data_IF_378820511779
#
_entry.id   IF_378820511779
#
_cell.length_a   1.000
_cell.length_b   1.000
_cell.length_c   1.000
_cell.angle_alpha   90.00
_cell.angle_beta   90.00
_cell.angle_gamma   90.00
#
_symmetry.space_group_name_H-M   'P 1'
#
loop_
_entity.id
_entity.type
_entity.pdbx_description
1 polymer ?
#
# COMPACT_ATOMS: atom_id res chain seq x y z
N UNK A 1 -4.34 28.75 -11.87
CA UNK A 1 -2.76 28.91 -12.52
C UNK A 1 -2.61 27.80 -13.00
N UNK A 2 -1.85 26.87 -14.01
CA UNK A 2 -1.44 25.51 -14.08
C UNK A 2 -0.39 25.68 -13.20
N UNK A 3 0.38 25.04 -12.54
CA UNK A 3 1.64 23.99 -12.26
C UNK A 3 2.41 23.31 -13.31
N UNK A 4 3.67 23.53 -13.21
CA UNK A 4 4.35 21.97 -14.04
C UNK A 4 5.04 21.21 -13.33
N UNK A 5 4.90 20.27 -12.71
CA UNK A 5 5.90 19.22 -12.26
C UNK A 5 7.15 18.57 -12.93
N UNK A 6 7.73 18.20 -12.31
CA UNK A 6 8.54 17.37 -13.22
C UNK A 6 8.90 15.77 -12.04
N UNK A 7 9.10 14.93 -13.16
CA UNK A 7 9.35 13.50 -12.41
C UNK A 7 10.00 12.38 -12.87
N UNK A 8 9.72 11.17 -13.07
CA UNK A 8 10.42 10.22 -13.91
C UNK A 8 9.07 9.43 -14.28
N UNK A 9 9.09 9.73 -16.00
CA UNK A 9 8.91 8.84 -16.34
C UNK A 9 8.87 6.97 -16.23
N UNK A 10 8.18 6.70 -15.77
CA UNK A 10 7.77 5.21 -15.37
C UNK A 10 7.21 4.16 -16.56
N UNK A 11 6.24 5.07 -17.00
CA UNK A 11 5.22 4.28 -18.41
C UNK A 11 5.46 5.35 -19.12
N UNK A 12 4.99 4.64 -20.48
CA UNK A 12 5.20 6.17 -21.71
C UNK A 12 3.69 6.00 -21.88
N UNK A 13 3.11 7.69 -22.37
CA UNK A 13 1.65 8.02 -22.55
C UNK A 13 1.86 9.07 -22.30
N UNK A 14 0.79 9.32 -22.34
CA UNK A 14 -0.36 10.72 -22.12
C UNK A 14 -1.62 10.23 -21.74
N UNK A 15 -1.63 11.20 -20.20
CA UNK A 15 -3.24 10.86 -19.59
C UNK A 15 -4.04 12.37 -18.90
N UNK A 16 -5.11 12.71 -19.73
CA UNK A 16 -5.10 13.94 -18.85
C UNK A 16 -6.84 14.12 -18.25
N UNK A 17 -6.80 13.77 -17.00
CA UNK A 17 -8.32 13.28 -16.54
C UNK A 17 -8.46 14.12 -15.00
N UNK A 18 -9.32 14.35 -14.24
CA UNK A 18 -9.45 14.46 -13.08
C UNK A 18 -8.46 14.22 -11.94
N UNK A 19 -7.82 14.44 -11.20
CA UNK A 19 -7.07 14.08 -10.09
C UNK A 19 -7.89 13.25 -8.77
N UNK A 20 -7.52 11.96 -8.80
CA UNK A 20 -8.31 10.86 -7.50
C UNK A 20 -6.81 10.76 -6.70
N UNK A 21 -7.00 11.60 -5.37
CA UNK A 21 -6.41 11.68 -4.53
C UNK A 21 -6.17 10.71 -3.82
N UNK A 22 -5.66 9.35 -3.58
CA UNK A 22 -5.16 8.69 -2.63
C UNK A 22 -4.49 9.06 -1.28
N UNK A 23 -5.19 9.04 -0.09
CA UNK A 23 -4.39 9.84 1.21
C UNK A 23 -3.76 8.55 2.12
N UNK A 24 -3.00 8.50 2.44
CA UNK A 24 -2.72 7.21 3.19
C UNK A 24 -3.08 7.81 4.73
N UNK A 25 -4.11 6.91 5.43
CA UNK A 25 -3.95 7.62 7.15
C UNK A 25 -3.02 7.31 7.87
N UNK A 26 -3.34 8.16 8.96
CA UNK A 26 -2.40 8.70 9.74
C UNK A 26 -2.07 7.45 10.53
N UNK A 27 -1.12 6.29 10.16
CA UNK A 27 -0.48 5.28 10.95
C UNK A 27 0.24 5.51 12.18
N UNK A 28 0.35 6.59 12.59
CA UNK A 28 1.30 7.21 13.93
C UNK A 28 0.57 6.16 15.00
N UNK A 29 1.64 6.12 15.88
CA UNK A 29 1.21 4.93 16.81
C UNK A 29 2.44 5.41 18.26
N UNK A 30 1.93 5.17 19.39
CA UNK A 30 2.55 4.83 20.62
C UNK A 30 3.43 3.69 21.42
N UNK A 31 4.50 3.70 21.57
CA UNK A 31 5.03 2.37 22.24
C UNK A 31 4.17 2.41 23.77
N UNK A 32 3.60 1.46 24.26
CA UNK A 32 2.77 1.52 25.90
C UNK A 32 3.04 0.12 26.32
N UNK A 33 2.93 0.27 27.52
CA UNK A 33 3.64 -1.24 28.17
C UNK A 33 1.81 -1.52 28.40
N UNK A 34 1.53 -2.72 28.43
CA UNK A 34 -0.02 -3.43 28.55
C UNK A 34 0.14 -4.22 30.21
N UNK A 35 -0.74 -3.90 30.37
CA UNK A 35 -1.01 -4.79 31.51
C UNK A 35 -1.79 -6.61 31.74
N UNK A 36 -2.16 -6.20 30.79
CA UNK A 36 -3.13 -7.72 30.54
C UNK A 36 -2.41 -8.23 28.87
N UNK A 37 -1.51 -8.85 28.68
CA UNK A 37 -0.91 -9.56 27.62
C UNK A 37 -1.47 -10.20 27.25
N UNK A 38 -2.25 -11.09 27.68
CA UNK A 38 -3.61 -12.28 26.90
C UNK A 38 -4.44 -11.46 25.93
N UNK A 39 -5.15 -10.35 26.86
CA UNK A 39 -6.01 -9.41 25.81
C UNK A 39 -5.73 -9.26 24.82
N UNK A 40 -4.29 -8.39 24.36
CA UNK A 40 -3.43 -7.97 24.03
C UNK A 40 -3.13 -8.82 22.75
N UNK A 41 -2.88 -9.66 23.17
CA UNK A 41 -2.65 -10.84 22.03
C UNK A 41 -3.81 -11.32 21.33
N UNK A 42 -4.99 -11.42 22.11
CA UNK A 42 -6.67 -11.92 21.46
C UNK A 42 -6.56 -11.08 20.20
N UNK A 43 -6.15 -9.89 20.84
CA UNK A 43 -6.77 -8.64 19.75
C UNK A 43 -5.96 -8.26 18.46
N UNK A 44 -4.72 -8.66 18.74
CA UNK A 44 -3.73 -9.18 17.51
C UNK A 44 -4.68 -9.93 16.50
N UNK A 45 -4.62 -11.24 17.42
CA UNK A 45 -5.32 -12.35 16.30
C UNK A 45 -6.57 -11.69 15.94
N UNK A 46 -7.06 -11.11 16.41
CA UNK A 46 -8.79 -10.77 15.79
C UNK A 46 -8.37 -10.15 15.14
N UNK A 47 -7.41 -9.06 14.91
CA UNK A 47 -6.74 -8.05 13.60
C UNK A 47 -6.35 -8.52 12.14
N UNK A 48 -5.49 -10.02 12.51
CA UNK A 48 -5.22 -11.13 11.75
C UNK A 48 -6.39 -11.63 10.78
N UNK A 49 -7.24 -11.76 11.75
CA UNK A 49 -8.46 -12.77 11.15
C UNK A 49 -9.27 -11.65 9.88
N UNK A 50 -9.54 -10.38 10.74
CA UNK A 50 -10.18 -9.75 10.30
C UNK A 50 -9.56 -9.31 8.58
N UNK A 51 -8.06 -8.75 8.99
CA UNK A 51 -7.40 -8.25 8.03
C UNK A 51 -7.05 -9.44 6.74
N UNK A 52 -7.51 -10.73 7.48
CA UNK A 52 -7.08 -12.39 6.72
C UNK A 52 -8.50 -12.11 5.33
N UNK A 53 -9.71 -11.99 6.54
CA UNK A 53 -10.74 -11.88 5.76
C UNK A 53 -11.16 -10.89 4.62
N UNK A 54 -10.65 -9.48 4.82
CA UNK A 54 -10.36 -8.24 3.88
C UNK A 54 -9.73 -8.77 2.88
N UNK A 55 -8.83 -9.30 2.71
CA UNK A 55 -7.76 -9.13 1.60
C UNK A 55 -8.49 -10.49 1.17
N UNK A 56 -8.70 -11.70 1.83
CA UNK A 56 -9.45 -12.83 0.56
C UNK A 56 -10.16 -12.11 -0.71
N UNK A 57 -11.08 -11.11 0.00
CA UNK A 57 -12.07 -10.39 -0.60
C UNK A 57 -11.46 -9.40 -1.77
N UNK A 58 -10.76 -8.53 -1.55
CA UNK A 58 -9.90 -8.07 -2.44
C UNK A 58 -8.87 -8.60 -3.33
N UNK A 59 -8.38 -9.53 -3.04
CA UNK A 59 -7.95 -10.54 -4.21
C UNK A 59 -9.09 -11.15 -5.14
N UNK A 60 -9.99 -11.61 -4.48
CA UNK A 60 -11.27 -12.36 -5.03
C UNK A 60 -11.81 -11.39 -6.01
N UNK A 61 -11.95 -9.64 -5.63
CA UNK A 61 -12.25 -8.89 -6.61
C UNK A 61 -11.36 -8.78 -7.93
N UNK A 62 -10.36 -7.85 -7.49
CA UNK A 62 -9.32 -8.15 -8.14
C UNK A 62 -8.61 -9.51 -9.26
N UNK A 63 -9.09 -10.73 -8.64
CA UNK A 63 -9.42 -11.75 -9.71
C UNK A 63 -10.32 -11.31 -10.64
N UNK A 64 -11.74 -10.82 -10.40
CA UNK A 64 -12.43 -10.82 -11.26
C UNK A 64 -11.80 -9.84 -11.83
N UNK A 65 -11.80 -8.82 -11.83
CA UNK A 65 -11.62 -7.68 -12.73
C UNK A 65 -10.46 -7.29 -13.48
N UNK A 66 -9.36 -7.99 -12.91
CA UNK A 66 -8.20 -7.68 -13.46
C UNK A 66 -7.26 -8.61 -14.14
N UNK A 67 -7.77 -10.11 -13.04
CA UNK A 67 -7.04 -11.19 -13.91
C UNK A 67 -6.52 -12.04 -12.71
N UNK A 68 -6.18 -12.73 -12.88
CA UNK A 68 -5.52 -14.37 -11.84
C UNK A 68 -4.09 -13.77 -11.50
N UNK A 69 -2.89 -13.28 -12.66
CA UNK A 69 -2.03 -12.53 -12.38
C UNK A 69 -1.97 -11.83 -11.51
N UNK A 70 -2.45 -10.14 -11.57
CA UNK A 70 -2.80 -9.52 -10.77
C UNK A 70 -3.14 -9.61 -9.45
N UNK A 71 -4.01 -10.57 -9.34
CA UNK A 71 -4.27 -11.24 -7.69
C UNK A 71 -2.93 -11.82 -7.31
N UNK A 72 -2.31 -12.60 -7.75
CA UNK A 72 -1.04 -13.27 -7.14
C UNK A 72 -0.34 -12.26 -5.63
N UNK A 73 -0.11 -11.24 -5.56
CA UNK A 73 0.46 -10.67 -4.72
C UNK A 73 -0.43 -10.58 -3.42
N UNK A 74 -1.76 -10.81 -3.46
CA UNK A 74 -2.82 -11.03 -2.51
C UNK A 74 -2.68 -12.66 -2.10
N UNK A 75 -2.35 -13.34 -2.75
CA UNK A 75 -1.84 -14.91 -2.43
C UNK A 75 -1.01 -14.93 -1.39
N UNK A 76 0.38 -13.85 -2.11
CA UNK A 76 1.41 -13.86 -1.20
C UNK A 76 1.11 -12.95 0.02
N UNK A 77 0.50 -12.40 0.16
CA UNK A 77 0.12 -11.43 1.62
C UNK A 77 -0.58 -12.44 2.77
N UNK A 78 -1.55 -13.30 1.86
CA UNK A 78 -2.15 -13.64 2.88
C UNK A 78 -1.48 -15.14 3.88
N UNK A 79 -0.47 -15.45 2.75
CA UNK A 79 0.96 -16.62 3.10
C UNK A 79 1.43 -15.91 4.35
N UNK A 80 1.87 -14.13 4.51
CA UNK A 80 2.23 -13.84 5.56
C UNK A 80 1.27 -13.52 6.77
N UNK A 81 0.22 -13.44 6.50
CA UNK A 81 -0.80 -13.25 7.84
C UNK A 81 -1.43 -15.02 8.28
N UNK A 82 -0.98 -15.83 7.68
CA UNK A 82 -1.26 -17.69 8.09
C UNK A 82 0.47 -18.06 8.15
N UNK A 83 1.65 -17.16 8.01
CA UNK A 83 2.46 -17.71 9.00
C UNK A 83 2.86 -17.62 10.18
N UNK A 84 3.04 -18.76 10.40
CA UNK A 84 3.57 -18.61 12.14
C UNK A 84 4.94 -18.34 12.78
N UNK A 85 5.56 -18.01 11.65
CA UNK A 85 7.08 -17.60 12.16
C UNK A 85 6.97 -15.99 11.91
N UNK A 86 5.57 -15.10 11.37
CA UNK A 86 5.72 -13.85 11.27
C UNK A 86 4.58 -13.62 12.75
N UNK A 87 3.49 -14.05 12.25
CA UNK A 87 2.77 -13.91 13.48
C UNK A 87 3.28 -14.14 14.58
N UNK A 88 3.74 -15.54 15.10
CA UNK A 88 4.26 -16.13 16.47
C UNK A 88 4.95 -15.30 16.36
N UNK A 89 5.70 -14.51 16.26
CA UNK A 89 6.67 -13.95 16.66
C UNK A 89 6.40 -12.28 16.79
N UNK A 90 5.24 -11.94 16.62
CA UNK A 90 4.62 -10.43 16.85
C UNK A 90 3.80 -10.76 18.11
N UNK A 91 3.79 -12.08 18.12
CA UNK A 91 2.76 -12.71 19.49
C UNK A 91 3.73 -12.66 20.58
N UNK A 92 5.05 -13.23 20.29
CA UNK A 92 6.14 -13.67 21.02
C UNK A 92 6.67 -12.25 21.89
N UNK A 93 6.80 -11.08 20.72
CA UNK A 93 7.09 -9.85 21.23
C UNK A 93 6.60 -9.10 22.32
N UNK A 94 4.76 -9.36 22.29
CA UNK A 94 3.90 -8.40 22.85
C UNK A 94 4.03 -9.10 24.17
N UNK A 95 4.00 -10.46 24.32
CA UNK A 95 4.46 -11.36 25.75
C UNK A 95 5.68 -11.14 26.42
N UNK A 96 6.74 -11.09 25.83
CA UNK A 96 8.22 -10.42 26.28
C UNK A 96 8.57 -9.65 26.51
N UNK A 97 7.90 -8.45 25.65
CA UNK A 97 7.96 -7.82 26.34
C UNK A 97 6.94 -6.42 26.88
N UNK A 98 6.04 -6.93 26.93
CA UNK A 98 4.43 -6.54 27.46
C UNK A 98 4.22 -5.11 27.02
N UNK A 99 4.24 -4.98 25.65
CA UNK A 99 3.80 -3.93 24.88
C UNK A 99 2.92 -4.42 24.18
N UNK A 100 2.48 -2.65 23.35
CA UNK A 100 1.36 -2.86 22.28
C UNK A 100 1.44 -3.57 21.13
N UNK A 101 0.18 -4.18 20.73
CA UNK A 101 0.78 -4.75 19.33
C UNK A 101 1.27 -4.13 18.17
N UNK A 102 0.65 -2.51 18.08
CA UNK A 102 1.17 -2.02 17.17
C UNK A 102 2.82 -1.82 17.54
N UNK A 103 3.35 -1.94 18.15
CA UNK A 103 4.72 -1.27 18.77
C UNK A 103 5.67 -3.13 18.30
N UNK A 104 4.59 -4.08 18.82
CA UNK A 104 5.07 -5.03 18.43
C UNK A 104 4.97 -6.15 17.37
N UNK A 105 4.35 -5.26 16.52
CA UNK A 105 3.97 -5.27 15.03
C UNK A 105 5.16 -4.64 13.87
N UNK A 106 5.24 -3.29 14.47
CA UNK A 106 6.76 -2.84 13.67
C UNK A 106 7.58 -3.18 13.99
N UNK A 107 8.21 -3.12 15.36
CA UNK A 107 9.67 -3.93 15.47
C UNK A 107 9.97 -5.42 14.77
N UNK A 108 8.68 -5.83 14.80
CA UNK A 108 9.34 -7.70 14.14
C UNK A 108 9.01 -7.23 12.60
N UNK A 109 8.13 -6.60 12.19
CA UNK A 109 8.07 -5.98 10.78
C UNK A 109 9.41 -5.57 10.49
N UNK A 110 9.85 -4.68 11.01
CA UNK A 110 11.26 -4.27 10.49
C UNK A 110 12.61 -5.05 10.47
N UNK A 111 12.39 -6.68 11.23
CA UNK A 111 13.12 -7.05 11.39
C UNK A 111 13.13 -7.99 9.98
N UNK A 112 12.24 -8.40 9.64
CA UNK A 112 11.70 -9.62 8.76
C UNK A 112 12.71 -8.63 7.07
N UNK A 113 11.86 -7.16 7.00
CA UNK A 113 12.17 -6.35 6.16
C UNK A 113 13.46 -6.34 5.78
N UNK A 114 14.47 -6.15 7.46
CA UNK A 114 16.05 -5.98 7.55
C UNK A 114 16.51 -7.05 6.50
N UNK A 115 16.32 -8.12 7.40
CA UNK A 115 16.60 -9.55 6.46
C UNK A 115 16.65 -9.85 5.24
N UNK A 116 15.15 -9.80 4.68
CA UNK A 116 15.47 -9.62 3.29
C UNK A 116 15.75 -9.14 2.44
N UNK A 117 15.84 -7.57 2.64
CA UNK A 117 16.33 -6.74 1.78
C UNK A 117 18.11 -7.12 2.35
N UNK A 118 18.50 -7.46 2.94
CA UNK A 118 20.09 -7.57 3.24
C UNK A 118 20.58 -9.11 2.62
N UNK A 119 19.21 -9.84 1.91
CA UNK A 119 19.88 -10.83 0.97
C UNK A 119 19.94 -9.98 -0.59
N UNK A 120 20.93 -9.61 -0.36
CA UNK A 120 21.18 -9.03 -1.92
C UNK A 120 21.51 -9.83 -3.51
N UNK A 121 21.74 -11.09 -2.99
CA UNK A 121 22.03 -11.89 -4.25
C UNK A 121 20.84 -12.67 -4.38
N UNK A 122 19.40 -12.39 -3.82
CA UNK A 122 18.20 -12.48 -4.30
C UNK A 122 17.44 -11.93 -4.26
N UNK A 123 16.89 -11.60 -5.44
CA UNK A 123 15.89 -10.11 -6.12
C UNK A 123 14.85 -10.64 -5.74
N UNK A 124 13.81 -12.03 -5.53
CA UNK A 124 12.79 -12.88 -5.02
C UNK A 124 12.31 -12.35 -3.63
N UNK A 125 13.53 -12.98 -2.90
CA UNK A 125 13.50 -12.53 -1.29
C UNK A 125 13.55 -11.15 -0.98
N UNK A 126 14.08 -10.36 -1.61
CA UNK A 126 14.06 -8.72 -2.13
C UNK A 126 12.91 -8.05 -2.32
N UNK A 127 12.08 -8.47 -2.69
CA UNK A 127 10.97 -8.34 -3.16
C UNK A 127 9.65 -8.92 -1.97
N UNK A 128 10.17 -9.53 -0.72
CA UNK A 128 9.43 -9.88 -0.01
C UNK A 128 9.28 -8.96 1.32
N UNK A 129 10.49 -8.33 1.22
CA UNK A 129 10.35 -6.93 2.06
C UNK A 129 9.13 -6.09 1.80
N UNK A 130 8.75 -5.51 0.44
CA UNK A 130 8.04 -5.22 0.32
C UNK A 130 6.60 -5.66 1.01
N UNK A 131 6.43 -6.92 0.64
CA UNK A 131 5.06 -7.95 0.60
C UNK A 131 5.15 -7.47 2.23
N UNK A 132 5.89 -7.56 3.33
CA UNK A 132 6.23 -7.31 4.66
C UNK A 132 5.77 -6.01 4.95
N UNK A 133 6.13 -4.89 4.20
CA UNK A 133 5.79 -3.68 4.15
C UNK A 133 4.06 -3.55 4.16
N UNK A 134 3.21 -4.18 2.94
CA UNK A 134 2.02 -3.78 2.52
C UNK A 134 1.09 -4.55 3.63
N UNK A 135 1.34 -5.94 4.15
CA UNK A 135 0.64 -6.60 5.24
C UNK A 135 0.56 -5.96 6.75
N UNK A 136 2.05 -5.41 7.26
CA UNK A 136 2.29 -4.49 8.19
C UNK A 136 1.59 -3.55 8.24
N UNK A 137 1.70 -2.59 7.29
CA UNK A 137 0.68 -1.27 7.14
C UNK A 137 -1.03 -2.07 7.37
N UNK A 138 -1.44 -2.84 6.45
CA UNK A 138 -2.80 -3.56 6.93
C UNK A 138 -2.83 -3.47 7.97
N UNK A 139 -1.83 -4.48 8.99
CA UNK A 139 -2.82 -5.09 10.33
C UNK A 139 -2.42 -3.67 11.07
N UNK A 140 -1.17 -3.10 11.03
CA UNK A 140 -1.51 -1.45 11.42
C UNK A 140 -2.78 -0.89 11.52
N UNK A 141 -3.04 -0.15 10.07
CA UNK A 141 -4.90 0.61 9.83
C UNK A 141 -5.79 -0.62 10.68
N UNK A 142 -5.73 -1.61 10.63
CA UNK A 142 -6.51 -2.47 11.46
C UNK A 142 -6.65 -2.48 13.06
N UNK A 143 -5.12 -2.30 13.64
CA UNK A 143 -5.15 -2.20 15.06
C UNK A 143 -5.48 -0.64 15.52
N UNK A 144 -5.33 0.53 14.49
CA UNK A 144 -5.44 1.89 14.97
C UNK A 144 -7.27 2.37 14.40
N UNK A 145 -8.17 1.11 14.05
CA UNK A 145 -8.87 1.22 13.71
C UNK A 145 -9.29 2.61 12.21
N UNK A 146 -7.92 2.46 11.62
CA UNK A 146 -8.26 3.07 10.47
C UNK A 146 -8.52 2.53 8.87
N UNK A 147 -9.07 2.83 8.10
CA UNK A 147 -9.50 2.55 6.86
C UNK A 147 -8.31 3.10 5.39
N UNK A 148 -7.88 1.93 5.25
CA UNK A 148 -6.74 2.01 4.05
C UNK A 148 -7.62 2.53 2.40
N UNK A 149 -6.94 3.66 1.84
CA UNK A 149 -7.80 3.29 0.64
C UNK A 149 -8.13 2.10 -0.38
N UNK A 150 -9.24 2.46 -0.74
CA UNK A 150 -9.89 1.51 -1.82
C UNK A 150 -9.44 1.73 -3.57
N UNK A 151 -8.63 1.36 -4.13
CA UNK A 151 -8.42 2.02 -5.30
C UNK A 151 -9.10 1.68 -6.55
N UNK A 152 -10.18 0.35 -5.62
CA UNK A 152 -11.06 -0.62 -6.52
C UNK A 152 -12.28 -0.12 -6.51
N UNK A 153 -12.75 0.60 -6.07
CA UNK A 153 -13.72 1.68 -5.73
C UNK A 153 -13.74 3.02 -6.63
N UNK A 154 -12.59 2.95 -7.51
CA UNK A 154 -12.74 3.89 -8.54
C UNK A 154 -13.50 3.67 -10.05
N UNK A 155 -14.71 4.41 -9.94
CA UNK A 155 -15.63 3.49 -11.17
C UNK A 155 -15.91 5.09 -11.88
N UNK A 156 -14.96 5.88 -12.47
CA UNK A 156 -14.70 6.84 -13.43
C UNK A 156 -13.17 7.41 -13.51
N UNK A 157 -13.01 7.89 -15.12
CA UNK A 157 -12.35 7.99 -15.20
C UNK A 157 -11.17 9.06 -14.82
N UNK A 158 -9.98 8.47 -14.24
CA UNK A 158 -9.12 9.83 -13.45
C UNK A 158 -7.56 9.72 -13.44
N UNK A 159 -6.80 10.57 -13.41
CA UNK A 159 -5.55 10.29 -12.71
C UNK A 159 -5.36 9.89 -11.56
N UNK A 160 -4.61 9.07 -10.85
CA UNK A 160 -4.23 8.66 -9.52
C UNK A 160 -3.14 9.94 -8.69
N UNK A 161 -3.54 10.19 -7.76
CA UNK A 161 -2.49 11.02 -7.46
C UNK A 161 -1.87 10.26 -6.11
N UNK A 162 -0.96 9.70 -5.74
CA UNK A 162 -0.76 9.15 -4.31
C UNK A 162 1.57 9.44 -4.04
N UNK A 163 1.44 9.45 -2.62
CA UNK A 163 2.69 9.75 -1.89
C UNK A 163 3.52 8.78 -2.56
N UNK A 164 3.14 7.59 -2.71
CA UNK A 164 3.40 6.35 -2.95
C UNK A 164 2.44 5.34 -3.50
N UNK A 165 2.61 4.23 -3.99
CA UNK A 165 1.64 3.01 -4.55
C UNK A 165 2.49 1.52 -4.17
N UNK A 166 2.16 0.96 -3.24
CA UNK A 166 1.97 -0.56 -2.54
C UNK A 166 2.00 -1.35 -3.74
N UNK A 167 2.20 -2.58 -4.19
CA UNK A 167 2.14 -3.62 -4.66
C UNK A 167 0.42 -3.93 -4.58
N UNK A 168 -0.68 -3.38 -3.69
CA UNK A 168 -1.60 -4.55 -3.23
C UNK A 168 -2.67 -2.83 -3.95
N UNK A 169 -1.85 -1.51 -3.62
CA UNK A 169 -2.68 -0.12 -4.22
C UNK A 169 -2.72 -0.44 -6.02
N UNK A 170 -1.49 -0.88 -6.21
CA UNK A 170 -1.38 -1.12 -8.06
C UNK A 170 -2.17 -2.63 -8.76
N UNK A 171 -2.18 -3.60 -7.99
CA UNK A 171 -2.95 -4.72 -8.52
C UNK A 171 -4.54 -4.26 -7.87
N UNK A 172 -4.94 -3.05 -7.56
CA UNK A 172 -6.35 -3.00 -7.55
C UNK A 172 -6.37 -1.96 -8.27
N UNK A 173 -6.00 -1.22 -9.29
CA UNK A 173 -6.22 -0.08 -10.22
C UNK A 173 -6.39 -0.45 -11.43
N UNK A 174 -7.58 -0.24 -12.03
CA UNK A 174 -8.54 -0.77 -13.19
C UNK A 174 -8.32 0.45 -14.38
N UNK A 175 -7.40 -0.24 -15.25
CA UNK A 175 -7.50 0.92 -16.14
C UNK A 175 -8.82 1.33 -17.27
N UNK A 176 -9.39 0.33 -17.01
CA UNK A 176 -10.63 1.27 -17.50
C UNK A 176 -10.95 2.87 -16.81
N UNK A 177 -10.79 2.85 -15.61
CA UNK A 177 -11.11 4.24 -14.86
C UNK A 177 -9.82 4.94 -15.09
N UNK A 178 -8.85 4.40 -14.50
CA UNK A 178 -7.39 4.64 -14.24
C UNK A 178 -6.82 5.05 -15.48
N UNK A 179 -6.53 6.33 -16.18
CA UNK A 179 -6.33 6.75 -17.03
C UNK A 179 -4.69 6.82 -17.06
N UNK A 180 -4.22 7.29 -15.56
CA UNK A 180 -2.85 7.40 -15.54
C UNK A 180 -2.44 7.42 -14.13
N UNK A 181 -1.32 7.52 -13.40
CA UNK A 181 -1.23 7.64 -12.22
C UNK A 181 0.35 8.44 -11.81
N UNK A 182 0.08 9.20 -10.53
CA UNK A 182 1.36 10.22 -10.39
C UNK A 182 1.85 9.99 -8.70
N UNK A 183 2.86 9.60 -8.35
CA UNK A 183 3.31 9.78 -7.31
C UNK A 183 4.56 10.78 -6.61
N UNK A 184 4.59 11.21 -5.44
CA UNK A 184 5.64 11.78 -5.05
C UNK A 184 6.85 11.12 -4.93
N UNK A 185 6.64 9.67 -4.66
CA UNK A 185 8.48 8.98 -4.21
C UNK A 185 8.32 8.01 -5.74
N UNK A 186 9.44 6.94 -5.53
CA UNK A 186 9.42 6.21 -6.50
C UNK A 186 10.59 6.63 -7.60
N UNK A 187 11.05 5.17 -8.12
CA UNK A 187 11.94 5.23 -9.32
C UNK A 187 11.42 4.18 -10.49
N UNK A 188 12.13 4.52 -11.81
CA UNK A 188 12.22 3.32 -12.62
C UNK A 188 12.20 2.02 -12.29
N UNK A 189 12.61 1.88 -11.11
CA UNK A 189 12.81 0.54 -11.34
C UNK A 189 11.84 -0.07 -9.64
N UNK A 190 11.02 0.86 -8.80
CA UNK A 190 9.92 1.08 -7.80
C UNK A 190 9.18 0.32 -8.90
N UNK A 191 8.33 -0.62 -7.77
CA UNK A 191 7.19 -2.19 -8.02
C UNK A 191 5.96 -0.91 -8.87
N UNK A 192 5.46 0.03 -8.52
CA UNK A 192 4.43 0.99 -9.62
C UNK A 192 5.10 1.38 -10.47
N UNK A 193 6.27 1.47 -11.04
CA UNK A 193 6.51 1.96 -12.24
C UNK A 193 6.96 0.33 -13.00
N UNK A 194 6.88 -0.97 -12.62
CA UNK A 194 7.03 -1.69 -13.19
C UNK A 194 5.29 -1.92 -13.30
N UNK A 195 4.43 -2.07 -12.37
CA UNK A 195 3.08 -2.50 -12.98
C UNK A 195 2.53 -1.59 -14.01
N UNK A 196 2.54 -0.34 -13.66
CA UNK A 196 2.53 0.96 -14.67
C UNK A 196 2.50 0.22 -15.98
N UNK A 197 3.69 -0.34 -16.62
CA UNK A 197 3.97 -0.61 -17.62
C UNK A 197 3.71 -1.62 -18.08
N UNK A 198 3.61 -2.99 -17.23
CA UNK A 198 2.49 -3.82 -17.56
C UNK A 198 0.61 -3.62 -17.94
N UNK A 199 0.69 -2.85 -16.89
CA UNK A 199 -0.85 -2.84 -17.14
C UNK A 199 -0.98 -1.36 -18.62
N UNK A 200 -0.40 -0.73 -18.59
CA UNK A 200 0.26 -0.01 -19.98
C UNK A 200 -0.64 1.49 -19.38
N UNK A 201 -0.39 1.81 -18.12
CA UNK A 201 -0.82 2.74 -17.84
C UNK A 201 -0.24 4.05 -17.92
N UNK A 202 -0.24 5.01 -18.60
CA UNK A 202 1.05 6.34 -18.16
C UNK A 202 1.37 6.55 -16.92
N UNK A 203 2.52 6.61 -16.57
CA UNK A 203 2.56 7.14 -15.18
C UNK A 203 4.11 7.94 -14.86
N UNK A 204 3.95 8.80 -14.01
CA UNK A 204 5.45 9.67 -13.50
C UNK A 204 5.28 9.53 -11.99
N UNK A 205 6.43 9.41 -11.83
CA UNK A 205 6.94 9.00 -9.92
C UNK A 205 7.50 10.00 -9.58
N UNK A 206 8.44 10.01 -8.66
CA UNK A 206 9.04 10.86 -8.09
C UNK A 206 9.16 12.79 -8.34
N UNK A 207 7.82 13.17 -8.15
CA UNK A 207 7.40 14.33 -8.32
C UNK A 207 7.38 15.20 -7.09
N UNK A 208 7.60 14.41 -6.40
CA UNK A 208 8.17 15.11 -4.26
C UNK A 208 7.16 15.52 -3.68
N UNK A 209 6.30 16.25 -4.78
CA UNK A 209 5.42 17.44 -4.06
C UNK A 209 3.92 17.48 -4.94
N UNK A 210 3.29 15.85 -5.75
CA UNK A 210 2.10 16.46 -6.34
C UNK A 210 1.19 16.31 -5.30
N UNK A 211 1.24 15.36 -4.20
CA UNK A 211 -0.06 15.45 -3.40
C UNK A 211 -0.33 16.16 -2.53
N UNK A 212 0.90 17.50 -2.15
CA UNK A 212 0.73 18.95 -1.78
C UNK A 212 0.07 19.55 -2.39
N UNK A 213 0.36 19.63 -3.68
CA UNK A 213 0.28 20.94 -4.79
C UNK A 213 -1.27 20.20 -5.07
N UNK A 214 -2.06 19.03 -5.13
CA UNK A 214 -3.62 18.38 -5.16
C UNK A 214 -4.32 18.61 -3.83
N UNK A 215 -3.80 18.85 -3.03
CA UNK A 215 -4.72 18.64 -1.58
C UNK A 215 -5.06 20.21 -1.50
N UNK A 216 -4.43 21.49 -2.04
CA UNK A 216 -5.69 22.67 -1.72
C UNK A 216 -6.83 22.21 -2.30
N UNK A 217 -7.94 21.84 -1.88
CA UNK A 217 -9.36 21.82 -2.02
C UNK A 217 -10.23 20.15 -1.97
N UNK A 218 -9.30 19.54 -1.43
CA UNK A 218 -9.64 18.44 -1.98
C UNK A 218 -10.21 17.72 -0.27
N UNK A 219 -10.91 17.31 -0.34
CA UNK A 219 -11.38 16.46 1.34
C UNK A 219 -10.68 14.77 0.94
N UNK A 220 -10.74 14.31 1.98
CA UNK A 220 -9.98 12.63 2.05
C UNK A 220 -10.82 11.75 0.97
N UNK A 221 -9.83 11.09 0.27
CA UNK A 221 -10.16 10.29 -1.08
C UNK A 221 -11.04 10.62 -1.66
N UNK A 222 -11.75 11.96 -2.49
CA UNK A 222 -12.76 12.66 -3.23
C UNK A 222 -11.96 12.92 -4.54
N UNK A 223 -12.45 13.35 -5.42
CA UNK A 223 -12.57 13.77 -6.78
C UNK A 223 -11.80 15.36 -6.49
N UNK A 224 -11.17 15.51 -6.87
CA UNK A 224 -10.01 16.59 -6.97
C UNK A 224 -11.02 17.57 -8.42
N UNK A 225 -11.74 18.45 -8.61
CA UNK A 225 -11.60 19.34 -9.60
C UNK A 225 -10.31 19.68 -10.36
N UNK A 226 -9.22 19.52 -9.98
CA UNK A 226 -8.11 20.06 -10.49
C UNK A 226 -7.79 18.88 -11.73
N UNK A 227 -7.33 19.43 -12.86
CA UNK A 227 -7.40 18.61 -14.14
C UNK A 227 -5.96 17.89 -13.80
N UNK A 228 -5.21 17.27 -14.09
CA UNK A 228 -3.92 16.52 -14.21
C UNK A 228 -3.80 15.81 -15.45
N UNK A 229 -2.60 16.58 -16.37
CA UNK A 229 -2.11 16.32 -17.61
C UNK A 229 -0.68 15.62 -17.22
N UNK A 230 -0.31 14.29 -17.70
CA UNK A 230 0.83 13.32 -17.76
C UNK A 230 0.90 13.73 -19.26
N UNK A 231 2.43 13.66 -19.16
CA UNK A 231 3.01 13.93 -20.51
C UNK A 231 4.59 13.56 -20.43
N UNK A 232 4.47 12.33 -20.72
CA UNK A 232 6.57 11.66 -21.24
C UNK A 232 6.62 11.70 -22.72
#
# INVERSE_FOLDING_TARGET
MSKTLKGIAASDGIAVAPAYLLVEPDLSFSKTSVSDVDAEVARFKKVVEESTKELEKVRDKAKESLGPEEAQVFDAHLLFLSDPEFTGAIETEIKDQKINAEAALDETAQKFITIFEGMTDNAYMQERAADVRDVSKRLMAHLLGKKLPDPAAIDHEVVVVAYDLTPSDTAQLNKKYVKGFVTDVGGRTAHSAIMARSLEIPAVVGTETITKDVKDGAKDNENVDKKVRLCN
#
